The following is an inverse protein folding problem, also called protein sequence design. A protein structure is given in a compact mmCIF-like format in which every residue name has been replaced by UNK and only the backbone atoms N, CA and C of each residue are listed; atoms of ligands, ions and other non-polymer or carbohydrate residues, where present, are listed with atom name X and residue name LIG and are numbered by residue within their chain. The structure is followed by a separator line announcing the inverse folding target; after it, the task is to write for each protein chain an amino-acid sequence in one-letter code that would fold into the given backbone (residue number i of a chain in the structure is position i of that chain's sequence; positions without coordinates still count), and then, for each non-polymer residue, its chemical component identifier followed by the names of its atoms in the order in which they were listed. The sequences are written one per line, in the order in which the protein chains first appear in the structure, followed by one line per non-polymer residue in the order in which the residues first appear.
data_IF_223056472301
#
_entry.id   IF_223056472301
#
_cell.length_a   1.000
_cell.length_b   1.000
_cell.length_c   1.000
_cell.angle_alpha   90.00
_cell.angle_beta   90.00
_cell.angle_gamma   90.00
#
_symmetry.space_group_name_H-M   'P 1'
#
loop_
_entity.id
_entity.type
_entity.pdbx_description
1 polymer ?
#
# COMPACT_ATOMS: atom_id res chain seq x y z
N UNK A 1 -26.81 14.48 -22.85
CA UNK A 1 -27.32 13.49 -22.40
C UNK A 1 -28.13 11.95 -23.43
N UNK A 2 -27.50 11.10 -22.93
CA UNK A 2 -28.05 9.70 -23.05
C UNK A 2 -27.29 8.68 -22.44
N UNK A 3 -28.56 8.30 -21.51
CA UNK A 3 -28.29 7.13 -20.48
C UNK A 3 -28.84 6.34 -21.04
N UNK A 4 -27.23 4.61 -21.31
CA UNK A 4 -28.05 3.49 -22.35
C UNK A 4 -28.62 2.99 -20.33
N UNK A 5 -29.19 2.34 -20.21
CA UNK A 5 -29.63 1.18 -19.63
C UNK A 5 -29.48 0.02 -20.13
N UNK A 6 -28.37 -0.37 -19.35
CA UNK A 6 -28.21 -2.08 -19.66
C UNK A 6 -28.75 -2.56 -18.58
N UNK A 7 -29.68 -3.53 -19.17
CA UNK A 7 -30.48 -4.05 -18.20
C UNK A 7 -29.27 -5.02 -16.95
N UNK A 8 -29.30 -4.93 -15.58
CA UNK A 8 -28.68 -5.97 -15.13
C UNK A 8 -29.08 -7.32 -14.60
N UNK A 9 -28.42 -8.22 -15.40
CA UNK A 9 -28.46 -9.30 -15.85
C UNK A 9 -27.43 -9.17 -14.67
N UNK A 10 -28.42 -10.42 -13.61
CA UNK A 10 -28.01 -10.97 -12.85
C UNK A 10 -26.98 -12.18 -12.75
N UNK A 11 -25.58 -11.46 -12.30
CA UNK A 11 -24.85 -12.81 -12.61
C UNK A 11 -24.72 -14.10 -12.30
N UNK A 12 -25.33 -14.57 -11.25
CA UNK A 12 -26.12 -15.44 -10.53
C UNK A 12 -27.26 -16.58 -10.71
N UNK A 13 -27.74 -15.93 -11.49
CA UNK A 13 -28.48 -15.98 -12.18
C UNK A 13 -28.50 -17.08 -13.57
N UNK A 14 -27.56 -16.37 -14.50
CA UNK A 14 -26.91 -17.03 -15.37
C UNK A 14 -26.07 -18.39 -15.27
N UNK A 15 -25.61 -17.75 -13.68
CA UNK A 15 -24.42 -19.03 -13.59
C UNK A 15 -25.29 -20.12 -13.06
N UNK A 16 -26.50 -20.07 -12.69
CA UNK A 16 -27.37 -21.17 -11.92
C UNK A 16 -27.85 -21.92 -13.11
N UNK A 17 -28.13 -21.00 -14.74
CA UNK A 17 -28.76 -21.25 -15.18
C UNK A 17 -27.87 -22.32 -16.22
N UNK A 18 -26.58 -22.04 -16.54
CA UNK A 18 -25.33 -22.76 -16.94
C UNK A 18 -25.06 -24.10 -16.24
N UNK A 19 -25.13 -23.91 -14.98
CA UNK A 19 -24.66 -24.93 -14.20
C UNK A 19 -26.22 -26.03 -14.39
N UNK A 20 -27.46 -25.78 -14.52
CA UNK A 20 -28.24 -26.97 -14.56
C UNK A 20 -28.22 -26.69 -16.32
N UNK A 21 -28.01 -26.43 -16.93
CA UNK A 21 -27.88 -26.96 -18.19
C UNK A 21 -26.87 -27.74 -18.58
N UNK A 22 -25.31 -27.65 -18.07
CA UNK A 22 -24.72 -28.41 -18.14
C UNK A 22 -25.02 -30.15 -17.38
N UNK A 23 -25.49 -29.86 -16.31
CA UNK A 23 -26.10 -31.01 -15.17
C UNK A 23 -27.27 -31.93 -16.08
N UNK A 24 -27.72 -31.12 -16.97
CA UNK A 24 -28.58 -31.59 -17.84
C UNK A 24 -28.34 -32.56 -19.36
N UNK A 25 -27.23 -32.17 -19.97
CA UNK A 25 -26.41 -32.47 -20.72
C UNK A 25 -25.15 -33.85 -20.45
N UNK A 26 -24.72 -33.67 -18.81
CA UNK A 26 -24.08 -34.81 -18.30
C UNK A 26 -25.21 -35.87 -18.14
N UNK A 27 -26.35 -35.23 -17.57
CA UNK A 27 -27.59 -36.71 -17.52
C UNK A 27 -27.71 -37.16 -19.22
N UNK A 28 -28.14 -36.64 -19.77
CA UNK A 28 -28.17 -37.07 -21.34
C UNK A 28 -26.98 -37.84 -21.77
N UNK A 29 -25.59 -37.14 -21.63
CA UNK A 29 -24.42 -38.12 -21.87
C UNK A 29 -24.21 -39.26 -21.27
N UNK A 30 -24.68 -38.92 -20.11
CA UNK A 30 -24.75 -40.24 -19.36
C UNK A 30 -25.28 -41.34 -19.25
N UNK A 31 -26.84 -41.23 -19.45
CA UNK A 31 -27.44 -42.14 -20.12
C UNK A 31 -27.06 -42.66 -21.47
N UNK A 32 -26.40 -42.22 -22.10
CA UNK A 32 -25.40 -42.92 -23.80
C UNK A 32 -24.58 -43.83 -23.30
N UNK A 33 -23.64 -43.85 -22.10
CA UNK A 33 -22.64 -43.88 -21.78
C UNK A 33 -22.27 -45.60 -20.47
N UNK A 34 -23.80 -45.88 -20.22
CA UNK A 34 -23.50 -47.39 -19.25
C UNK A 34 -24.33 -48.68 -19.88
N UNK A 35 -23.80 -47.94 -21.59
CA UNK A 35 -23.82 -49.60 -22.40
C UNK A 35 -22.19 -50.05 -22.39
N UNK A 36 -21.89 -50.92 -21.41
CA UNK A 36 -20.67 -51.32 -21.03
C UNK A 36 -20.44 -51.75 -22.63
N UNK A 37 -19.22 -52.01 -23.19
CA UNK A 37 -18.84 -52.23 -24.36
C UNK A 37 -18.73 -54.25 -23.83
N UNK A 38 -19.79 -54.93 -23.93
CA UNK A 38 -19.98 -56.40 -23.82
C UNK A 38 -19.32 -56.88 -24.85
N UNK A 39 -18.55 -57.38 -24.73
CA UNK A 39 -17.74 -58.16 -25.37
C UNK A 39 -18.34 -58.77 -26.67
N UNK A 40 -19.12 -58.05 -27.72
CA UNK A 40 -19.10 -58.59 -28.71
C UNK A 40 -18.54 -59.15 -30.12
N UNK A 41 -17.66 -60.41 -29.21
CA UNK A 41 -16.72 -61.61 -29.98
C UNK A 41 -17.80 -62.18 -30.65
N UNK A 42 -17.99 -61.04 -32.08
CA UNK A 42 -18.46 -61.64 -33.12
C UNK A 42 -17.53 -62.48 -33.64
N UNK A 43 -17.28 -63.77 -33.46
CA UNK A 43 -16.89 -64.97 -34.48
C UNK A 43 -17.61 -65.16 -35.63
N UNK A 44 -17.08 -63.77 -36.01
CA UNK A 44 -17.37 -63.68 -37.60
C UNK A 44 -17.10 -65.05 -38.35
N UNK A 45 -17.78 -66.05 -39.28
CA UNK A 45 -17.48 -67.08 -39.64
C UNK A 45 -16.37 -66.59 -40.68
N UNK A 46 -15.50 -66.99 -40.58
CA UNK A 46 -14.09 -66.19 -41.72
C UNK A 46 -14.82 -66.57 -43.03
N UNK A 47 -15.13 -66.10 -43.79
CA UNK A 47 -16.17 -65.97 -45.04
C UNK A 47 -14.58 -66.25 -45.76
N UNK A 48 -15.03 -67.93 -46.60
CA UNK A 48 -13.64 -67.95 -47.14
C UNK A 48 -14.29 -68.51 -48.47
N UNK A 49 -13.76 -67.78 -49.40
CA UNK A 49 -14.60 -67.87 -50.77
C UNK A 49 -14.15 -69.53 -51.35
N UNK A 50 -15.59 -69.73 -51.70
CA UNK A 50 -15.32 -71.33 -51.98
C UNK A 50 -15.41 -71.33 -53.53
N UNK A 51 -14.08 -71.29 -53.67
CA UNK A 51 -13.11 -71.33 -55.09
C UNK A 51 -13.50 -72.67 -55.52
N UNK A 52 -13.08 -73.92 -54.62
CA UNK A 52 -13.72 -75.11 -54.84
C UNK A 52 -14.89 -75.95 -54.99
N UNK A 53 -16.01 -74.76 -54.55
CA UNK A 53 -17.05 -75.47 -53.91
C UNK A 53 -18.28 -74.87 -55.91
N UNK A 54 -17.91 -73.73 -56.01
CA UNK A 54 -17.92 -73.37 -57.27
C UNK A 54 -17.93 -74.33 -58.95
N UNK A 55 -16.59 -75.03 -58.93
CA UNK A 55 -15.87 -75.56 -59.90
C UNK A 55 -16.60 -76.87 -59.95
N UNK A 56 -16.81 -77.19 -58.67
CA UNK A 56 -18.44 -78.45 -58.43
C UNK A 56 -19.31 -78.56 -59.53
N UNK A 57 -20.47 -77.33 -59.10
CA UNK A 57 -21.62 -76.87 -59.38
C UNK A 57 -21.51 -76.35 -61.12
N UNK A 58 -20.52 -75.81 -61.65
CA UNK A 58 -20.10 -75.61 -62.72
C UNK A 58 -19.60 -77.21 -63.73
N UNK A 59 -19.66 -77.73 -63.20
CA UNK A 59 -18.97 -78.76 -63.73
C UNK A 59 -20.34 -79.99 -64.03
N UNK A 60 -20.98 -80.01 -62.74
CA UNK A 60 -22.27 -80.44 -62.52
C UNK A 60 -23.22 -79.79 -63.62
N UNK A 61 -23.71 -78.64 -63.67
CA UNK A 61 -24.14 -77.83 -64.29
C UNK A 61 -24.10 -78.40 -66.33
N UNK A 62 -22.64 -78.48 -66.29
CA UNK A 62 -21.56 -78.73 -67.66
C UNK A 62 -22.59 -79.90 -67.89
N UNK A 63 -22.11 -81.05 -66.96
CA UNK A 63 -22.91 -82.14 -67.10
C UNK A 63 -24.35 -82.38 -67.34
N UNK A 64 -25.14 -81.47 -66.72
CA UNK A 64 -26.46 -81.56 -67.06
C UNK A 64 -26.78 -81.00 -68.04
N UNK A 65 -26.15 -80.06 -68.81
CA UNK A 65 -26.35 -79.86 -70.12
C UNK A 65 -26.14 -80.62 -71.41
N UNK A 66 -25.54 -81.34 -70.65
CA UNK A 66 -25.18 -82.28 -72.32
C UNK A 66 -26.04 -83.63 -72.18
N UNK A 67 -26.50 -83.69 -70.89
CA UNK A 67 -27.47 -84.80 -71.38
C UNK A 67 -29.06 -84.08 -71.53
N UNK A 68 -29.36 -82.96 -71.29
CA UNK A 68 -30.64 -82.21 -71.88
C UNK A 68 -30.92 -82.21 -72.99
N UNK A 69 -29.76 -82.83 -73.86
CA UNK A 69 -29.38 -83.22 -75.15
C UNK A 69 -29.69 -84.50 -75.68
N UNK A 70 -30.39 -85.53 -74.86
CA UNK A 70 -30.57 -86.96 -75.35
C UNK A 70 -31.99 -86.87 -76.12
N UNK A 71 -31.58 -87.83 -76.87
CA UNK A 71 -32.81 -88.05 -78.41
C UNK A 71 -32.80 -87.29 -79.36
N UNK A 72 -31.85 -86.16 -79.38
CA UNK A 72 -31.62 -85.45 -80.52
C UNK A 72 -30.61 -86.08 -81.39
N UNK A 73 -30.03 -87.16 -81.24
CA UNK A 73 -28.77 -87.22 -82.49
C UNK A 73 -29.16 -88.93 -82.49
N UNK A 74 -29.09 -89.52 -83.41
CA UNK A 74 -28.73 -91.36 -83.71
C UNK A 74 -27.88 -91.93 -83.22
N UNK A 75 -27.77 -92.58 -82.54
CA UNK A 75 -25.95 -93.00 -81.64
C UNK A 75 -25.68 -94.04 -83.24
N UNK A 76 -24.38 -93.73 -83.31
CA UNK A 76 -23.67 -94.20 -84.10
C UNK A 76 -24.13 -96.17 -84.26
N UNK A 77 -24.58 -96.58 -84.92
CA UNK A 77 -25.26 -98.05 -85.24
C UNK A 77 -23.54 -99.01 -85.78
N UNK A 78 -22.14 -98.47 -84.72
CA UNK A 78 -21.10 -99.17 -85.57
C UNK A 78 -21.29 -100.65 -84.83
N UNK A 79 -22.41 -101.35 -84.06
CA UNK A 79 -22.30 -102.91 -84.22
C UNK A 79 -22.65 -103.28 -85.25
N UNK A 80 -23.79 -103.05 -85.73
CA UNK A 80 -24.22 -103.55 -86.97
C UNK A 80 -23.53 -103.04 -88.45
N UNK A 81 -23.36 -104.50 -89.60
CA UNK A 81 -22.60 -104.59 -90.22
C UNK A 81 -23.34 -104.40 -92.04
N UNK A 82 -23.20 -103.75 -92.74
CA UNK A 82 -24.27 -104.16 -94.06
C UNK A 82 -25.86 -103.96 -93.87
N UNK A 83 -26.73 -104.63 -94.95
CA UNK A 83 -27.91 -104.47 -94.64
C UNK A 83 -28.48 -104.44 -93.39
N UNK A 84 -28.08 -105.38 -92.42
CA UNK A 84 -29.10 -104.69 -90.66
C UNK A 84 -28.80 -103.39 -90.13
N UNK A 85 -27.32 -102.82 -90.86
CA UNK A 85 -27.17 -101.40 -90.47
C UNK A 85 -28.36 -100.62 -91.25
N UNK A 86 -28.78 -100.69 -92.32
CA UNK A 86 -29.70 -99.84 -92.41
C UNK A 86 -30.98 -99.49 -92.05
N UNK A 87 -31.20 -101.15 -91.94
CA UNK A 87 -32.71 -101.41 -91.25
C UNK A 87 -32.79 -100.49 -89.93
N UNK A 88 -31.67 -101.07 -88.89
CA UNK A 88 -31.38 -100.42 -87.90
C UNK A 88 -31.21 -98.90 -87.60
N UNK A 89 -30.76 -98.00 -88.67
CA UNK A 89 -30.58 -96.68 -89.05
C UNK A 89 -32.59 -96.11 -89.30
N UNK A 90 -33.17 -97.40 -90.12
CA UNK A 90 -34.51 -96.90 -90.48
C UNK A 90 -35.51 -96.88 -89.41
N UNK A 91 -35.68 -98.04 -88.66
CA UNK A 91 -36.37 -98.09 -87.87
C UNK A 91 -36.02 -97.35 -86.24
N UNK A 92 -34.71 -96.73 -86.24
CA UNK A 92 -33.94 -95.90 -85.49
C UNK A 92 -34.31 -94.79 -85.47
N UNK A 93 -34.55 -93.81 -86.87
CA UNK A 93 -34.88 -92.76 -86.89
C UNK A 93 -36.49 -92.54 -86.40
N UNK A 94 -37.65 -93.87 -87.41
CA UNK A 94 -39.08 -93.51 -86.78
C UNK A 94 -38.98 -93.81 -85.21
N UNK A 95 -38.14 -94.54 -84.48
CA UNK A 95 -38.02 -94.10 -83.12
C UNK A 95 -37.98 -93.09 -82.36
N UNK A 96 -36.57 -92.38 -83.62
CA UNK A 96 -36.18 -91.14 -82.64
C UNK A 96 -37.65 -90.41 -83.24
N UNK A 97 -37.84 -90.17 -84.29
CA UNK A 97 -39.34 -88.78 -84.27
C UNK A 97 -40.12 -89.06 -83.88
N UNK A 98 -40.62 -90.60 -83.23
CA UNK A 98 -41.65 -90.58 -82.10
C UNK A 98 -41.34 -89.76 -80.28
N UNK A 99 -40.34 -90.55 -80.31
CA UNK A 99 -39.83 -90.17 -79.08
C UNK A 99 -39.06 -88.71 -78.98
N UNK A 100 -39.51 -88.09 -80.25
CA UNK A 100 -39.22 -87.02 -80.05
C UNK A 100 -40.24 -85.97 -79.96
N UNK A 101 -41.36 -86.31 -80.33
CA UNK A 101 -42.38 -85.56 -80.06
C UNK A 101 -42.82 -85.49 -78.75
N UNK A 102 -42.47 -86.73 -77.96
CA UNK A 102 -42.90 -86.91 -76.59
C UNK A 102 -41.42 -86.43 -75.82
N UNK A 103 -40.45 -86.09 -75.85
CA UNK A 103 -39.73 -85.47 -75.00
C UNK A 103 -39.22 -83.70 -75.79
N UNK A 104 -39.86 -83.09 -76.35
CA UNK A 104 -39.70 -82.07 -76.95
C UNK A 104 -40.50 -81.14 -75.81
N UNK A 105 -41.24 -81.52 -75.03
CA UNK A 105 -41.88 -80.42 -73.95
C UNK A 105 -40.75 -80.42 -72.47
N UNK A 106 -40.40 -81.67 -72.56
CA UNK A 106 -39.32 -82.33 -71.60
C UNK A 106 -37.92 -81.70 -71.52
N UNK A 107 -37.57 -81.44 -73.25
CA UNK A 107 -36.50 -80.43 -73.05
C UNK A 107 -36.81 -79.38 -73.11
N UNK A 108 -37.71 -78.88 -73.22
CA UNK A 108 -38.02 -77.49 -73.21
C UNK A 108 -37.68 -76.82 -71.45
N UNK A 109 -38.64 -77.40 -70.73
CA UNK A 109 -38.58 -78.19 -69.65
C UNK A 109 -37.33 -77.63 -69.10
N UNK A 110 -36.26 -78.68 -69.43
CA UNK A 110 -35.16 -79.06 -68.62
C UNK A 110 -33.73 -77.50 -69.22
N UNK A 111 -34.13 -77.07 -70.50
CA UNK A 111 -33.70 -76.15 -70.96
C UNK A 111 -34.12 -74.49 -69.97
N UNK A 112 -35.08 -74.25 -69.68
CA UNK A 112 -35.58 -73.51 -69.00
C UNK A 112 -35.01 -73.48 -67.58
N UNK A 113 -35.08 -75.01 -67.14
CA UNK A 113 -34.74 -75.05 -65.74
C UNK A 113 -32.87 -74.73 -65.63
N UNK A 114 -32.48 -75.20 -66.30
CA UNK A 114 -30.90 -74.77 -67.10
C UNK A 114 -30.38 -73.73 -66.93
N UNK A 115 -31.34 -72.69 -68.05
CA UNK A 115 -30.69 -71.34 -67.91
C UNK A 115 -31.48 -70.51 -66.35
N UNK A 116 -32.55 -70.92 -65.40
CA UNK A 116 -32.71 -70.64 -64.58
C UNK A 116 -31.63 -70.79 -63.39
N UNK A 117 -31.20 -71.80 -63.35
CA UNK A 117 -30.07 -72.05 -62.34
C UNK A 117 -28.46 -71.24 -62.66
N UNK A 118 -28.33 -71.30 -64.40
CA UNK A 118 -27.46 -70.39 -64.74
C UNK A 118 -27.43 -69.01 -63.85
N UNK A 119 -28.79 -68.59 -63.97
CA UNK A 119 -28.99 -67.14 -63.70
C UNK A 119 -29.04 -67.10 -61.90
N UNK A 120 -29.42 -67.44 -61.39
CA UNK A 120 -29.19 -67.91 -60.22
C UNK A 120 -28.00 -68.18 -60.03
N UNK A 121 -27.09 -68.57 -60.22
CA UNK A 121 -25.43 -68.64 -60.04
C UNK A 121 -24.78 -67.42 -60.08
N UNK A 122 -25.32 -67.07 -61.31
CA UNK A 122 -24.37 -65.45 -60.95
C UNK A 122 -25.25 -64.69 -60.45
N UNK A 123 -26.47 -64.68 -60.07
CA UNK A 123 -26.99 -63.69 -58.64
C UNK A 123 -26.00 -63.96 -57.76
N UNK A 124 -25.90 -65.08 -57.61
CA UNK A 124 -25.54 -65.72 -56.50
C UNK A 124 -23.99 -65.19 -56.45
N UNK A 125 -23.15 -65.27 -57.13
CA UNK A 125 -21.67 -65.24 -57.20
C UNK A 125 -21.91 -63.17 -57.13
N UNK A 126 -22.44 -62.70 -57.55
CA UNK A 126 -22.25 -60.89 -57.72
C UNK A 126 -22.79 -60.88 -55.94
N UNK A 127 -23.74 -61.47 -55.09
CA UNK A 127 -24.17 -61.37 -53.94
C UNK A 127 -22.47 -61.74 -52.94
N UNK A 128 -22.04 -62.88 -53.42
CA UNK A 128 -20.94 -63.38 -52.81
C UNK A 128 -19.73 -62.56 -52.77
N UNK A 129 -19.51 -61.87 -54.17
CA UNK A 129 -18.58 -60.87 -54.23
C UNK A 129 -18.52 -59.25 -53.53
N UNK A 130 -19.89 -59.10 -53.63
CA UNK A 130 -20.54 -57.98 -52.61
C UNK A 130 -20.44 -58.21 -50.99
N UNK A 131 -20.47 -59.32 -50.99
CA UNK A 131 -20.35 -59.63 -49.27
C UNK A 131 -18.96 -59.62 -48.81
N UNK A 132 -18.03 -60.37 -49.69
CA UNK A 132 -16.31 -59.96 -49.63
C UNK A 132 -15.98 -58.42 -49.59
N UNK A 133 -16.52 -57.82 -50.38
CA UNK A 133 -16.02 -56.34 -50.64
C UNK A 133 -16.45 -55.49 -49.31
N UNK A 134 -17.45 -55.92 -48.81
CA UNK A 134 -18.14 -55.46 -47.39
C UNK A 134 -17.28 -55.97 -46.12
N UNK A 135 -16.85 -57.11 -46.44
CA UNK A 135 -16.42 -57.30 -45.34
C UNK A 135 -14.64 -57.11 -45.14
N UNK A 136 -14.29 -56.55 -46.66
CA UNK A 136 -12.91 -55.65 -46.39
C UNK A 136 -13.60 -54.05 -46.21
N UNK A 137 -14.50 -53.34 -46.18
CA UNK A 137 -14.86 -52.18 -45.91
C UNK A 137 -15.39 -52.64 -44.11
N UNK A 138 -15.91 -52.99 -43.64
CA UNK A 138 -15.88 -53.45 -42.45
C UNK A 138 -14.83 -53.67 -41.43
N UNK A 139 -13.75 -54.03 -42.13
CA UNK A 139 -12.28 -54.41 -41.80
C UNK A 139 -11.05 -53.49 -41.94
N UNK A 140 -11.31 -52.26 -42.62
CA UNK A 140 -11.17 -50.95 -43.07
C UNK A 140 -11.83 -50.05 -42.07
N UNK A 141 -12.90 -49.75 -41.81
CA UNK A 141 -13.80 -49.03 -40.87
C UNK A 141 -13.24 -49.68 -39.01
N UNK A 142 -12.92 -50.92 -38.95
CA UNK A 142 -12.39 -51.12 -37.47
C UNK A 142 -10.80 -50.66 -37.48
N UNK A 143 -10.02 -51.01 -38.74
CA UNK A 143 -8.78 -49.81 -38.55
C UNK A 143 -8.85 -48.54 -37.98
N UNK A 144 -9.34 -48.48 -38.46
CA UNK A 144 -9.34 -46.73 -38.84
C UNK A 144 -9.87 -46.43 -37.53
N UNK A 145 -11.16 -46.91 -36.57
CA UNK A 145 -11.42 -46.98 -35.12
C UNK A 145 -10.65 -47.20 -34.38
N UNK A 146 -9.59 -47.98 -34.86
CA UNK A 146 -8.06 -48.40 -33.88
C UNK A 146 -7.45 -46.70 -33.73
N UNK A 147 -7.08 -46.57 -34.86
CA UNK A 147 -6.15 -45.28 -35.05
C UNK A 147 -6.95 -43.97 -34.66
N UNK A 148 -7.95 -44.06 -34.83
CA UNK A 148 -8.82 -42.67 -33.59
C UNK A 148 -8.19 -43.18 -32.51
N UNK A 149 -8.95 -44.21 -32.12
CA UNK A 149 -8.99 -44.30 -31.04
C UNK A 149 -7.51 -43.90 -29.96
N UNK A 150 -6.67 -44.71 -30.97
CA UNK A 150 -4.61 -43.75 -30.74
C UNK A 150 -4.84 -42.54 -30.39
N UNK A 151 -5.24 -42.05 -31.37
CA UNK A 151 -5.24 -40.25 -31.84
C UNK A 151 -5.68 -39.73 -30.35
N UNK A 152 -6.88 -40.44 -29.51
CA UNK A 152 -7.64 -40.02 -28.95
C UNK A 152 -7.31 -39.69 -27.73
N UNK A 153 -6.44 -41.25 -27.29
CA UNK A 153 -5.47 -41.21 -25.84
C UNK A 153 -4.73 -40.42 -25.97
N UNK A 154 -3.54 -40.20 -27.32
CA UNK A 154 -2.40 -39.33 -27.05
C UNK A 154 -2.53 -38.56 -27.10
N UNK A 155 -3.72 -37.70 -27.29
CA UNK A 155 -4.04 -36.24 -27.38
C UNK A 155 -4.86 -35.82 -25.85
N UNK A 156 -5.41 -36.89 -25.37
CA UNK A 156 -5.66 -36.85 -23.45
C UNK A 156 -4.39 -37.13 -22.68
N UNK A 157 -3.19 -37.68 -22.96
CA UNK A 157 -1.90 -37.97 -22.67
C UNK A 157 -1.53 -36.73 -22.28
N UNK A 158 -1.41 -36.09 -23.90
CA UNK A 158 -0.55 -34.92 -24.17
C UNK A 158 -1.28 -33.40 -22.95
N UNK A 159 -2.90 -33.68 -23.52
CA UNK A 159 -3.54 -32.26 -22.61
C UNK A 159 -3.59 -32.46 -21.27
N UNK A 160 -3.54 -33.66 -20.47
CA UNK A 160 -3.29 -33.88 -18.97
C UNK A 160 -2.26 -33.71 -18.74
N UNK A 161 -0.71 -33.83 -19.51
CA UNK A 161 0.81 -33.64 -19.06
C UNK A 161 0.68 -31.38 -19.37
N UNK A 162 0.23 -30.99 -20.00
CA UNK A 162 -0.06 -29.47 -20.33
C UNK A 162 -0.70 -28.82 -19.03
N UNK A 163 -2.00 -29.49 -18.60
CA UNK A 163 -2.82 -29.10 -17.86
C UNK A 163 -1.91 -28.96 -16.74
N UNK A 164 -1.44 -30.54 -16.16
CA UNK A 164 -0.68 -30.23 -15.27
C UNK A 164 0.78 -29.05 -14.52
N UNK A 165 1.22 -29.16 -15.88
CA UNK A 165 2.35 -28.31 -15.79
C UNK A 165 1.62 -26.57 -15.93
N UNK A 166 0.84 -25.93 -16.18
CA UNK A 166 0.46 -25.17 -16.18
C UNK A 166 -0.26 -25.07 -14.60
N UNK A 167 -1.25 -26.00 -14.16
CA UNK A 167 -1.12 -25.93 -12.70
C UNK A 167 0.06 -25.63 -11.62
N UNK A 168 1.30 -26.18 -11.94
CA UNK A 168 2.10 -25.96 -11.49
C UNK A 168 2.61 -24.97 -11.66
N UNK A 169 2.62 -24.06 -12.73
CA UNK A 169 3.15 -22.90 -12.81
C UNK A 169 2.68 -21.94 -11.97
N UNK A 170 1.11 -22.28 -12.49
CA UNK A 170 0.04 -21.33 -11.75
C UNK A 170 -0.07 -21.55 -10.32
N UNK A 171 0.52 -22.78 -9.22
CA UNK A 171 0.78 -22.84 -8.32
C UNK A 171 1.87 -21.91 -8.07
N UNK A 172 3.09 -21.94 -8.07
CA UNK A 172 4.23 -21.71 -7.63
C UNK A 172 4.56 -20.01 -8.46
N UNK A 173 3.32 -19.28 -9.26
CA UNK A 173 2.96 -17.81 -9.31
C UNK A 173 2.45 -17.40 -8.02
N UNK A 174 1.61 -18.14 -7.79
CA UNK A 174 0.68 -17.88 -6.34
C UNK A 174 1.31 -17.93 -5.43
N UNK A 175 2.00 -18.72 -5.35
CA UNK A 175 2.57 -18.51 -4.03
C UNK A 175 3.61 -17.37 -3.73
N UNK A 176 4.47 -17.36 -5.03
CA UNK A 176 5.11 -16.13 -5.15
C UNK A 176 4.63 -14.66 -4.90
N UNK A 177 2.78 -14.22 -5.68
CA UNK A 177 2.22 -13.52 -5.17
C UNK A 177 1.92 -13.31 -3.83
N UNK A 178 1.96 -14.18 -2.68
CA UNK A 178 2.06 -14.56 -1.72
C UNK A 178 2.88 -13.91 -0.62
N UNK A 179 3.90 -14.68 -1.32
CA UNK A 179 5.39 -14.19 -0.34
C UNK A 179 5.50 -12.44 -0.40
N UNK A 180 5.87 -12.43 -1.90
CA UNK A 180 5.72 -10.41 -1.96
C UNK A 180 4.78 -9.89 -0.79
N UNK A 181 3.33 -10.03 -1.20
CA UNK A 181 2.60 -9.69 -0.50
C UNK A 181 2.78 -9.47 1.11
N UNK A 182 3.43 -10.75 1.70
CA UNK A 182 3.70 -11.21 3.37
C UNK A 182 4.95 -10.09 3.48
N UNK A 183 5.57 -9.84 2.14
CA UNK A 183 6.93 -8.96 2.59
C UNK A 183 6.64 -7.72 2.25
N UNK A 184 5.89 -6.87 1.76
CA UNK A 184 4.87 -5.41 1.56
C UNK A 184 4.72 -5.35 2.45
N UNK A 185 3.90 -6.63 2.89
CA UNK A 185 3.04 -5.46 4.75
C UNK A 185 4.20 -5.53 5.79
N UNK A 186 5.29 -6.50 5.67
CA UNK A 186 5.93 -6.74 6.66
C UNK A 186 7.28 -4.87 6.05
N UNK A 187 7.15 -4.87 5.19
CA UNK A 187 7.88 -3.69 4.89
C UNK A 187 7.01 -2.69 5.20
N UNK A 188 5.67 -2.27 4.87
CA UNK A 188 5.07 -1.25 5.06
C UNK A 188 4.80 -1.25 6.45
N UNK A 189 4.84 -2.11 7.87
CA UNK A 189 4.83 -2.02 9.13
C UNK A 189 6.22 -1.56 9.35
N UNK A 190 7.38 -1.68 9.23
CA UNK A 190 8.15 -1.43 9.77
C UNK A 190 8.63 -0.25 9.29
N UNK A 191 8.03 0.56 8.09
CA UNK A 191 8.42 2.11 7.65
C UNK A 191 7.47 2.84 8.18
N UNK A 192 6.13 1.81 8.78
CA UNK A 192 4.97 2.99 9.48
C UNK A 192 5.66 3.44 10.88
N UNK A 193 6.01 2.44 11.79
CA UNK A 193 7.13 2.54 13.10
C UNK A 193 8.09 3.31 12.90
N UNK A 194 8.78 3.04 12.12
CA UNK A 194 9.78 4.13 12.00
C UNK A 194 9.14 5.67 11.66
N UNK A 195 8.46 5.54 10.80
CA UNK A 195 7.75 7.40 10.85
C UNK A 195 6.90 7.79 12.21
N UNK A 196 6.78 6.92 12.71
CA UNK A 196 5.94 6.75 14.12
C UNK A 196 6.96 7.48 14.84
N UNK A 197 7.88 6.53 14.96
CA UNK A 197 9.41 7.18 16.34
C UNK A 197 9.74 8.42 15.90
N UNK A 198 9.66 8.75 14.71
CA UNK A 198 10.87 10.06 14.00
C UNK A 198 9.36 11.33 14.01
N UNK A 199 8.46 10.82 14.22
CA UNK A 199 7.24 11.47 14.53
C UNK A 199 7.15 12.22 15.74
N UNK A 200 7.69 11.33 16.64
CA UNK A 200 7.64 11.03 18.21
C UNK A 200 8.45 11.96 18.85
N UNK A 201 9.43 11.93 18.26
CA UNK A 201 10.79 12.44 18.22
C UNK A 201 10.84 13.92 18.02
N UNK A 202 10.15 14.16 16.69
CA UNK A 202 9.92 15.27 16.17
C UNK A 202 9.20 16.24 16.89
N UNK A 203 8.05 15.83 17.70
CA UNK A 203 7.00 16.93 18.64
C UNK A 203 7.65 16.97 19.98
N UNK A 204 8.64 15.92 20.41
CA UNK A 204 9.46 16.03 21.63
C UNK A 204 10.48 17.11 21.55
N UNK A 205 11.69 17.36 20.31
CA UNK A 205 12.26 18.45 19.85
C UNK A 205 11.34 19.33 19.69
N UNK A 206 10.18 19.33 19.19
CA UNK A 206 9.53 20.92 18.48
C UNK A 206 8.89 21.57 20.52
N UNK A 207 8.71 20.77 21.09
CA UNK A 207 8.18 21.14 22.35
C UNK A 207 9.27 21.56 23.22
N UNK A 208 10.77 20.86 23.37
CA UNK A 208 11.87 21.53 24.01
C UNK A 208 12.26 23.22 23.11
N UNK A 209 12.40 22.69 22.24
CA UNK A 209 12.70 23.97 21.36
C UNK A 209 11.22 24.91 21.58
N UNK A 210 10.21 24.85 21.48
CA UNK A 210 9.56 25.98 22.44
C UNK A 210 9.58 26.42 23.75
N UNK A 211 9.81 25.41 24.95
CA UNK A 211 10.26 26.01 26.16
C UNK A 211 11.44 26.31 26.23
N UNK A 212 12.31 26.15 25.42
CA UNK A 212 14.16 26.57 25.54
C UNK A 212 13.47 28.56 24.43
N UNK A 213 12.92 28.45 24.11
CA UNK A 213 12.53 29.65 22.83
C UNK A 213 11.77 30.82 24.05
N UNK A 214 10.85 30.19 25.15
CA UNK A 214 9.92 30.81 26.28
C UNK A 214 10.86 31.38 27.15
N UNK A 215 11.78 30.10 27.94
CA UNK A 215 12.63 30.65 29.06
C UNK A 215 14.00 31.94 27.83
N UNK A 216 14.68 31.73 26.77
CA UNK A 216 15.18 32.66 26.68
C UNK A 216 13.94 33.83 26.19
N UNK A 217 13.11 34.05 26.15
CA UNK A 217 12.46 35.78 26.01
C UNK A 217 12.23 36.15 27.24
N UNK A 218 11.66 35.14 27.89
CA UNK A 218 11.53 35.73 29.71
C UNK A 218 12.79 36.12 30.47
N UNK A 219 14.22 35.91 29.75
CA UNK A 219 15.36 36.59 30.25
C UNK A 219 15.64 37.66 29.62
N UNK A 220 15.01 37.76 28.44
CA UNK A 220 15.62 38.46 27.62
C UNK A 220 14.39 40.11 28.21
N UNK A 221 13.68 39.70 28.22
CA UNK A 221 12.09 40.53 28.99
C UNK A 221 12.79 41.01 30.18
N UNK A 222 12.88 40.25 30.88
CA UNK A 222 14.02 40.34 32.22
C UNK A 222 14.86 41.50 32.89
N UNK A 223 15.95 41.00 31.60
CA UNK A 223 17.39 41.70 31.34
C UNK A 223 17.06 43.47 30.62
N UNK A 224 15.95 43.24 29.79
CA UNK A 224 15.62 44.80 29.38
C UNK A 224 14.53 45.41 30.23
N UNK A 225 13.67 44.66 31.36
CA UNK A 225 12.94 45.49 32.42
C UNK A 225 14.29 46.40 33.30
N UNK A 226 15.53 45.04 33.67
CA UNK A 226 16.09 45.74 34.56
C UNK A 226 17.16 47.19 34.26
N UNK A 227 17.71 46.70 32.38
CA UNK A 227 18.49 47.67 31.54
C UNK A 227 17.27 49.37 32.10
N UNK A 228 16.16 48.87 31.44
CA UNK A 228 15.20 50.06 31.80
C UNK A 228 15.13 51.03 33.26
N UNK A 229 14.83 50.07 34.08
CA UNK A 229 15.28 50.85 35.11
C UNK A 229 16.33 51.65 35.72
N UNK A 230 17.65 51.01 35.56
CA UNK A 230 19.08 51.52 35.42
C UNK A 230 19.13 52.82 34.66
N UNK A 231 18.50 52.67 33.15
CA UNK A 231 18.38 53.66 32.74
C UNK A 231 17.70 54.98 33.72
N UNK A 232 15.96 54.68 33.49
CA UNK A 232 15.47 55.27 33.91
C UNK A 232 16.39 56.26 36.12
N UNK A 233 17.04 55.43 36.51
CA UNK A 233 17.31 56.30 37.36
C UNK A 233 18.91 56.70 37.60
N UNK A 234 19.56 56.23 36.71
CA UNK A 234 20.65 56.89 36.03
C UNK A 234 20.04 58.71 35.20
N UNK A 235 19.12 58.15 34.84
CA UNK A 235 18.54 59.52 34.46
C UNK A 235 17.73 60.89 35.05
N UNK A 236 17.54 60.55 36.33
CA UNK A 236 16.98 60.55 37.56
C UNK A 236 18.31 61.49 38.28
N UNK A 237 19.08 60.54 38.78
CA UNK A 237 20.51 60.92 39.02
C UNK A 237 21.11 62.10 38.10
N UNK A 238 21.13 62.22 37.03
CA UNK A 238 21.56 63.69 35.83
C UNK A 238 20.78 64.37 36.92
N UNK A 239 19.19 64.17 36.53
CA UNK A 239 18.25 65.40 36.91
C UNK A 239 18.75 65.92 38.31
N UNK A 240 18.82 65.45 39.03
CA UNK A 240 19.05 66.12 40.23
C UNK A 240 20.44 66.46 40.64
N UNK A 241 21.44 66.15 39.65
CA UNK A 241 22.98 67.05 39.81
C UNK A 241 22.63 68.12 39.10
N UNK A 242 21.81 68.20 37.66
CA UNK A 242 21.64 69.19 36.87
C UNK A 242 21.10 70.28 37.80
N UNK A 243 20.30 70.12 38.95
CA UNK A 243 19.48 70.98 39.58
C UNK A 243 20.68 71.49 40.83
N UNK A 244 21.40 70.76 41.02
CA UNK A 244 22.09 71.26 42.22
C UNK A 244 23.25 72.01 41.55
N UNK A 245 23.84 71.86 40.11
CA UNK A 245 24.77 72.61 39.16
C UNK A 245 23.82 74.25 39.50
N UNK A 246 22.79 74.14 38.61
CA UNK A 246 21.98 75.03 38.40
C UNK A 246 21.82 76.51 39.88
N UNK A 247 21.62 75.73 40.93
CA UNK A 247 21.42 76.09 42.53
C UNK A 247 22.83 76.95 42.78
N UNK A 248 24.07 75.91 42.86
CA UNK A 248 25.67 76.47 43.11
C UNK A 248 25.72 77.52 41.97
N UNK A 249 25.25 77.78 40.94
CA UNK A 249 25.85 78.24 40.16
C UNK A 249 25.01 79.53 40.39
N UNK A 250 23.45 79.94 40.53
CA UNK A 250 22.81 81.03 41.29
C UNK A 250 23.22 81.59 42.33
N UNK A 251 23.66 80.54 43.20
CA UNK A 251 24.18 81.03 44.60
C UNK A 251 25.52 81.91 44.67
N UNK A 252 26.58 81.31 43.77
CA UNK A 252 28.01 82.05 42.92
C UNK A 252 27.72 82.97 42.82
N UNK A 253 27.02 83.37 41.81
CA UNK A 253 26.57 84.48 40.96
C UNK A 253 26.20 85.71 41.85
N UNK A 254 25.14 85.34 42.79
CA UNK A 254 24.73 86.27 44.08
C UNK A 254 25.68 86.51 44.96
N UNK A 255 26.87 85.27 45.53
CA UNK A 255 28.44 85.68 46.31
C UNK A 255 29.56 86.56 45.33
N UNK A 256 28.91 86.52 44.03
CA UNK A 256 30.34 87.66 43.05
C UNK A 256 29.52 88.95 43.27
N UNK A 257 27.98 89.31 43.27
CA UNK A 257 27.22 90.12 43.45
C UNK A 257 27.81 91.15 44.86
N UNK A 258 27.80 90.44 45.58
CA UNK A 258 27.82 90.80 47.33
C UNK A 258 28.94 90.92 47.02
N UNK A 259 30.38 90.50 47.24
CA UNK A 259 31.67 90.95 47.29
C UNK A 259 31.96 92.03 46.32
N UNK A 260 31.59 91.97 44.91
CA UNK A 260 31.29 93.26 44.24
C UNK A 260 31.16 94.65 44.68
N UNK A 261 30.16 94.41 45.62
CA UNK A 261 29.16 95.56 45.98
C UNK A 261 29.93 95.85 47.50
N UNK A 262 30.44 95.16 48.15
CA UNK A 262 31.21 95.14 49.49
C UNK A 262 32.83 95.83 48.57
N UNK A 263 33.28 95.13 48.07
CA UNK A 263 34.46 95.70 47.09
C UNK A 263 34.32 97.66 47.04
N UNK A 264 33.46 97.46 45.97
CA UNK A 264 33.04 98.93 45.78
C UNK A 264 32.53 99.60 46.97
N UNK A 265 31.71 99.36 47.96
CA UNK A 265 31.69 100.02 49.25
C UNK A 265 33.27 100.33 50.20
N UNK A 266 34.02 99.31 49.75
CA UNK A 266 35.17 99.50 50.82
C UNK A 266 36.18 100.64 49.75
N UNK A 267 35.97 100.38 48.39
CA UNK A 267 36.33 101.70 47.58
C UNK A 267 36.08 102.40 47.79
N UNK A 268 35.08 102.88 48.04
CA UNK A 268 34.11 104.48 48.39
C UNK A 268 34.94 104.98 49.29
N UNK A 269 34.88 104.14 50.66
CA UNK A 269 35.07 105.01 52.09
C UNK A 269 37.05 104.50 52.44
N UNK A 270 37.56 104.16 51.40
CA UNK A 270 38.94 104.74 51.24
C UNK A 270 39.54 105.79 51.19
N UNK A 271 39.81 106.84 51.57
CA UNK A 271 41.18 107.84 51.51
C UNK A 271 42.01 107.36 52.54
N UNK A 272 43.37 106.60 51.94
CA UNK A 272 44.73 106.77 52.96
C UNK A 272 43.92 105.00 53.92
N UNK A 273 45.49 105.27 54.13
CA UNK A 273 45.25 103.68 55.54
C UNK A 273 44.51 103.64 56.65
N UNK A 274 43.61 102.54 56.94
CA UNK A 274 42.73 102.65 58.17
C UNK A 274 43.74 102.58 59.42
N UNK A 275 43.18 103.58 60.09
CA UNK A 275 43.56 103.80 62.00
C UNK A 275 43.19 102.92 62.30
N UNK A 276 44.14 102.40 63.51
CA UNK A 276 44.10 101.15 64.26
C UNK A 276 42.76 100.88 64.95
N UNK A 277 41.87 102.00 65.17
CA UNK A 277 40.42 102.49 66.14
C UNK A 277 39.59 102.12 64.92
N UNK A 278 39.51 102.28 63.74
CA UNK A 278 38.75 101.96 62.40
C UNK A 278 38.83 100.36 62.34
N UNK A 279 39.83 99.93 62.15
CA UNK A 279 39.95 98.00 62.15
C UNK A 279 39.11 97.82 63.31
N UNK A 280 39.29 98.34 64.29
CA UNK A 280 38.80 97.76 65.41
C UNK A 280 37.48 98.21 65.57
N UNK A 281 36.53 98.66 64.55
CA UNK A 281 35.49 98.92 65.03
C UNK A 281 34.84 98.47 63.92
N UNK A 282 35.26 98.02 62.38
CA UNK A 282 34.99 96.86 61.65
C UNK A 282 34.68 95.37 61.92
N UNK A 283 35.95 95.10 62.58
CA UNK A 283 36.30 93.62 63.02
C UNK A 283 35.07 93.42 64.15
N UNK A 284 34.69 94.54 65.01
CA UNK A 284 33.36 94.30 66.17
C UNK A 284 32.14 94.61 65.21
N UNK A 285 31.96 95.47 64.21
CA UNK A 285 30.68 94.95 63.38
C UNK A 285 30.90 93.80 62.69
N UNK A 286 31.91 93.58 62.07
CA UNK A 286 31.81 92.35 61.54
C UNK A 286 31.47 91.07 62.36
N UNK A 287 32.11 90.69 63.68
CA UNK A 287 31.46 89.49 64.32
C UNK A 287 30.15 90.06 64.71
N UNK A 288 29.32 90.59 64.70
CA UNK A 288 28.12 91.18 65.39
C UNK A 288 27.43 90.42 63.58
N UNK A 289 27.40 90.74 62.39
CA UNK A 289 27.03 89.99 61.54
C UNK A 289 27.37 88.21 60.88
N UNK A 290 28.54 87.79 61.79
CA UNK A 290 28.50 86.46 61.95
C UNK A 290 28.14 86.14 63.04
N UNK A 291 28.13 86.26 63.85
CA UNK A 291 27.24 85.90 65.41
C UNK A 291 25.32 85.59 64.77
N UNK A 292 24.51 85.98 64.16
CA UNK A 292 23.51 85.23 63.44
C UNK A 292 23.80 83.98 62.63
N UNK A 293 24.69 84.26 61.40
CA UNK A 293 24.79 82.89 60.67
C UNK A 293 25.86 81.58 61.66
N UNK A 294 26.95 81.64 62.52
CA UNK A 294 26.72 80.92 63.01
C UNK A 294 25.88 79.93 63.80
N UNK A 295 24.89 80.84 63.87
CA UNK A 295 23.55 80.21 65.34
C UNK A 295 22.67 79.39 64.16
N UNK A 296 22.34 79.65 62.80
CA UNK A 296 21.76 79.35 61.78
C UNK A 296 22.81 77.88 61.43
N UNK A 297 23.83 78.23 61.53
CA UNK A 297 24.78 76.91 61.11
C UNK A 297 24.93 75.83 62.00
N UNK A 298 25.06 76.26 63.05
CA UNK A 298 24.86 75.44 64.32
C UNK A 298 23.41 74.59 64.24
N UNK A 299 22.08 75.51 64.04
CA UNK A 299 21.00 75.18 64.27
C UNK A 299 21.12 73.61 63.09
N UNK A 300 21.46 74.34 61.66
CA UNK A 300 21.23 72.76 60.81
C UNK A 300 22.07 71.58 60.74
N UNK A 301 23.38 71.90 61.51
CA UNK A 301 24.39 71.43 61.57
C UNK A 301 24.46 70.40 62.62
N UNK A 302 24.36 71.09 63.60
CA UNK A 302 24.40 70.28 65.28
C UNK A 302 23.34 69.97 65.42
N UNK A 303 22.33 70.62 65.46
CA UNK A 303 20.83 70.69 65.87
C UNK A 303 20.49 71.75 66.96
N UNK A 304 18.97 71.83 67.34
CA UNK A 304 18.62 72.53 68.04
C UNK A 304 18.62 72.42 69.52
N UNK A 305 18.92 74.02 69.97
CA UNK A 305 19.57 73.74 71.89
C UNK A 305 18.50 72.69 72.22
N UNK A 306 17.52 72.89 72.70
CA UNK A 306 16.92 71.39 73.12
C UNK A 306 17.41 70.25 72.99
N UNK A 307 17.56 69.64 71.59
CA UNK A 307 17.97 68.23 70.78
C UNK A 307 19.83 68.28 71.92
N UNK A 308 20.53 69.35 71.35
CA UNK A 308 21.75 69.34 72.14
C UNK A 308 21.87 69.05 73.59
N UNK A 309 20.75 69.88 74.73
CA UNK A 309 20.87 69.83 75.96
C UNK A 309 20.05 68.26 75.99
N UNK A 310 18.99 67.38 75.48
CA UNK A 310 18.79 66.10 75.39
C UNK A 310 20.13 65.16 75.60
N UNK A 311 20.57 65.41 74.75
CA UNK A 311 21.97 64.62 74.17
C UNK A 311 23.17 64.55 75.08
N UNK A 312 23.08 65.79 76.05
CA UNK A 312 23.95 66.03 76.87
C UNK A 312 23.62 65.55 78.46
N UNK A 313 22.11 65.46 78.53
CA UNK A 313 21.45 65.15 79.94
C UNK A 313 22.07 63.81 80.37
N UNK A 314 22.48 62.64 79.56
CA UNK A 314 23.27 61.29 79.98
C UNK A 314 24.68 61.49 80.96
N UNK A 315 25.15 62.68 80.94
CA UNK A 315 26.12 62.78 81.49
C UNK A 315 26.38 63.64 82.95
N UNK A 316 24.68 64.11 83.16
CA UNK A 316 24.41 64.45 84.38
C UNK A 316 24.88 63.38 85.83
N UNK A 317 24.18 62.17 85.44
CA UNK A 317 24.13 60.80 86.53
C UNK A 317 25.90 60.85 86.97
N UNK A 318 27.06 61.03 86.06
CA UNK A 318 28.33 60.96 86.39
C UNK A 318 28.99 62.06 86.57
N UNK A 319 28.72 63.02 86.44
CA UNK A 319 29.16 64.61 87.31
C UNK A 319 28.52 64.50 88.67
N UNK A 320 27.21 64.20 89.29
CA UNK A 320 26.60 63.88 90.21
C UNK A 320 26.89 62.64 91.08
N UNK A 321 27.58 61.97 90.42
CA UNK A 321 28.36 60.65 90.88
C UNK A 321 29.58 61.24 91.60
N UNK A 322 30.22 61.59 90.67
CA UNK A 322 31.27 62.39 91.21
C UNK A 322 31.72 63.75 92.21
N UNK A 323 30.52 64.09 92.29
CA UNK A 323 30.50 65.27 93.48
C UNK A 323 31.10 66.35 92.65
N UNK A 324 31.04 66.59 91.55
CA UNK A 324 31.55 67.87 91.16
C UNK A 324 30.70 68.96 91.01
N UNK A 325 30.83 70.58 90.70
CA UNK A 325 29.66 71.39 90.64
C UNK A 325 29.72 72.10 92.29
N UNK A 326 30.84 71.77 92.86
CA UNK A 326 30.50 72.09 94.54
C UNK A 326 31.67 73.42 94.43
N UNK A 327 31.45 73.94 95.79
CA UNK A 327 32.57 75.03 95.67
C UNK A 327 34.15 74.33 95.84
N UNK A 328 34.67 72.74 96.55
CA UNK A 328 35.61 72.61 96.60
C UNK A 328 36.03 71.66 95.15
N UNK A 329 35.35 71.23 94.30
CA UNK A 329 35.40 70.70 92.80
C UNK A 329 34.32 71.32 91.45
N UNK A 330 34.97 72.20 91.03
CA UNK A 330 34.93 72.83 90.03
C UNK A 330 34.13 72.34 88.64
N UNK A 331 33.86 72.35 87.93
CA UNK A 331 33.14 71.94 86.59
C UNK A 331 33.86 73.02 85.42
N UNK A 332 34.94 72.76 84.46
CA UNK A 332 35.25 73.50 83.33
C UNK A 332 34.53 72.82 82.45
N UNK A 333 34.17 74.10 81.56
CA UNK A 333 33.18 73.47 80.15
C UNK A 333 34.80 74.12 78.57
N UNK A 334 34.75 73.20 78.08
CA UNK A 334 35.77 73.33 77.12
C UNK A 334 35.63 73.50 75.97
N UNK A 335 35.40 74.56 75.61
CA UNK A 335 34.75 74.63 74.08
C UNK A 335 33.39 74.85 74.52
N UNK A 336 32.47 75.79 75.16
CA UNK A 336 30.97 75.51 75.53
C UNK A 336 29.96 76.35 74.84
N UNK A 337 30.53 76.86 73.67
CA UNK A 337 29.66 76.69 72.55
C UNK A 337 28.56 78.25 72.69
N UNK A 338 27.50 77.72 72.27
CA UNK A 338 25.93 78.66 73.25
C UNK A 338 25.67 77.99 74.38
N UNK A 339 26.79 77.50 74.82
CA UNK A 339 26.41 77.32 76.36
C UNK A 339 25.86 76.26 77.31
N UNK A 340 24.95 75.43 76.24
CA UNK A 340 23.68 74.23 77.05
C UNK A 340 24.47 73.37 77.47
N UNK A 341 25.82 73.29 77.63
CA UNK A 341 26.35 72.31 79.09
C UNK A 341 26.58 73.14 80.24
N UNK A 342 26.60 74.32 80.28
CA UNK A 342 26.38 75.17 81.31
C UNK A 342 25.55 75.41 81.60
N UNK A 343 24.20 75.26 80.96
CA UNK A 343 22.61 75.31 81.24
C UNK A 343 22.44 73.78 82.04
N UNK A 344 22.62 73.41 81.70
CA UNK A 344 22.47 71.82 82.18
C UNK A 344 22.91 71.37 83.55
N UNK A 345 23.91 72.41 84.03
CA UNK A 345 25.49 72.28 85.24
C UNK A 345 24.29 73.54 86.28
N UNK A 346 23.71 74.26 86.26
CA UNK A 346 23.67 75.11 87.30
C UNK A 346 21.74 74.21 88.16
#
# INVERSE_FOLDING_TARGET
MMHGQFPNVDLDELMERIRSEILRRKADTSVANTASPDSFSIDRPVYNPSAGKWSQVENALFMAKQVSQVGTRLPAMHTFRGWKRKIAQFVGKIYLRVSQVITRDQRAFNESILVAVYSLQEIIKQIESTITMSYEHLKHIDNLRNAMNEIRNWNEEKFSSVISRIENEHLKTENDIYDLRAFINSFESSANKQLSDISLRLSFLHEELSCRSNEINLKIDENTSRFQGEIDNLSLELKKTLQKIDYLKTSLLLQDRRLTLLIEEARRRIPESFSKEQLESFVEKARDYYDPFYFEFEDQFRGSRDDIKERQRIYLPYIREAKAGTEERFVLDLGCGRGEWLELLK
#
